data_IF_808647576998
#
_entry.id   IF_808647576998
#
_cell.length_a   1.000
_cell.length_b   1.000
_cell.length_c   1.000
_cell.angle_alpha   90.00
_cell.angle_beta   90.00
_cell.angle_gamma   90.00
#
_symmetry.space_group_name_H-M   'P 1'
#
loop_
_entity.id
_entity.type
_entity.pdbx_description
1 polymer ?
#
# COMPACT_ATOMS: atom_id res chain seq x y z
N UNK A 1 -16.15 -3.13 0.47
CA UNK A 1 -15.88 -4.73 0.90
C UNK A 1 -14.61 -4.69 1.28
N UNK A 2 -14.41 -5.29 2.62
CA UNK A 2 -12.83 -5.55 3.00
C UNK A 2 -11.85 -5.81 2.37
N UNK A 3 -10.76 -5.09 2.97
CA UNK A 3 -9.56 -4.78 1.98
C UNK A 3 -8.51 -6.03 2.13
N UNK A 4 -7.92 -6.97 1.86
CA UNK A 4 -6.34 -7.81 2.46
C UNK A 4 -5.49 -7.13 2.21
N UNK A 5 -4.19 -7.54 2.97
CA UNK A 5 -2.77 -7.19 2.94
C UNK A 5 -1.93 -7.78 1.93
N UNK A 6 -2.73 -8.81 1.63
CA UNK A 6 -2.09 -9.61 0.48
C UNK A 6 -2.57 -8.76 -0.78
N UNK A 7 -3.74 -8.49 -1.44
CA UNK A 7 -4.09 -7.40 -1.83
C UNK A 7 -3.22 -6.33 -2.19
N UNK A 8 -2.45 -5.50 -1.24
CA UNK A 8 -2.22 -4.27 -0.60
C UNK A 8 -0.97 -4.62 -0.85
N UNK A 9 -0.37 -5.48 -0.93
CA UNK A 9 1.18 -5.99 -1.14
C UNK A 9 1.39 -6.26 -2.78
N UNK A 10 -0.15 -7.31 -4.02
CA UNK A 10 -0.13 -8.02 -4.89
C UNK A 10 0.43 -6.36 -5.94
N UNK A 11 -0.64 -5.15 -5.74
CA UNK A 11 -0.68 -3.81 -5.85
C UNK A 11 0.39 -3.01 -5.93
N UNK A 12 0.95 -2.61 -4.98
CA UNK A 12 1.97 -1.94 -4.44
C UNK A 12 3.50 -2.44 -4.29
N UNK A 13 3.93 -4.06 -4.60
CA UNK A 13 4.64 -4.28 -4.74
C UNK A 13 5.82 -3.64 -5.84
N UNK A 14 5.28 -3.79 -6.83
CA UNK A 14 6.17 -3.14 -8.30
C UNK A 14 6.50 -1.51 -7.71
N UNK A 15 6.25 -0.69 -6.99
CA UNK A 15 6.79 0.52 -7.04
C UNK A 15 7.99 0.55 -5.80
N UNK A 16 8.32 -0.69 -5.74
CA UNK A 16 9.58 -0.97 -4.45
C UNK A 16 11.22 -1.52 -5.81
N UNK A 17 10.36 -1.42 -6.91
CA UNK A 17 11.61 -1.64 -7.76
C UNK A 17 12.77 -0.49 -7.50
N UNK A 18 12.19 0.95 -7.08
CA UNK A 18 13.24 2.17 -7.11
C UNK A 18 13.12 2.82 -5.49
N UNK A 19 13.54 1.73 -4.49
CA UNK A 19 13.18 2.73 -2.99
C UNK A 19 14.40 3.73 -2.87
N UNK A 20 14.28 4.83 -1.67
CA UNK A 20 12.88 4.68 -1.05
C UNK A 20 11.76 5.10 -2.15
N UNK A 21 10.20 4.85 -1.40
CA UNK A 21 9.12 5.68 -2.34
C UNK A 21 8.39 6.21 -0.62
N UNK A 22 7.60 7.33 -0.85
CA UNK A 22 7.14 8.03 -0.25
C UNK A 22 5.39 7.69 -0.01
N UNK A 23 4.79 8.31 0.49
CA UNK A 23 3.24 7.83 0.29
C UNK A 23 2.34 8.31 -0.86
N UNK A 24 2.84 9.59 -1.41
CA UNK A 24 2.19 10.24 -2.61
C UNK A 24 2.15 9.23 -3.96
N UNK A 25 3.75 8.56 -3.74
CA UNK A 25 3.90 7.67 -5.20
C UNK A 25 3.94 6.52 -4.75
N UNK A 26 3.20 6.25 -3.47
CA UNK A 26 2.36 4.83 -3.35
C UNK A 26 1.17 4.76 -3.67
N UNK A 27 0.69 6.08 -3.52
CA UNK A 27 -0.74 6.17 -3.97
C UNK A 27 -0.84 6.19 -5.60
N UNK A 28 0.43 6.94 -6.23
CA UNK A 28 0.15 7.63 -7.29
C UNK A 28 0.26 5.78 -8.45
N UNK A 29 1.05 5.58 -8.02
CA UNK A 29 1.07 3.75 -8.36
C UNK A 29 0.18 2.86 -7.86
N UNK A 30 -0.96 3.00 -6.90
CA UNK A 30 -1.75 2.33 -6.61
C UNK A 30 -2.89 2.64 -7.67
N UNK A 31 -2.92 3.77 -8.19
CA UNK A 31 -4.29 4.68 -8.85
C UNK A 31 -3.52 3.77 -10.23
N UNK A 32 -2.22 4.42 -10.94
CA UNK A 32 -1.94 3.60 -12.01
C UNK A 32 -2.90 2.26 -12.20
N UNK A 33 -2.09 1.46 -11.27
CA UNK A 33 -2.51 -0.07 -11.60
C UNK A 33 -4.03 -0.40 -11.37
N UNK A 34 -4.98 0.91 -10.92
CA UNK A 34 -6.36 0.06 -11.16
C UNK A 34 -6.83 -0.25 -9.77
N UNK A 35 -6.08 0.29 -8.21
CA UNK A 35 -6.68 -0.13 -7.51
C UNK A 35 -8.09 0.36 -6.88
N UNK A 36 -8.36 -0.75 -6.23
CA UNK A 36 -10.15 -0.36 -5.79
C UNK A 36 -9.70 1.01 -4.71
N UNK A 37 -11.04 1.82 -4.35
CA UNK A 37 -10.90 2.90 -3.76
C UNK A 37 -10.77 2.50 -2.33
N UNK A 38 -11.35 1.24 -1.67
CA UNK A 38 -10.75 1.11 -0.29
C UNK A 38 -9.56 0.74 -0.38
N UNK A 39 -8.49 0.11 -1.34
CA UNK A 39 -6.65 -0.51 -1.13
C UNK A 39 -6.33 1.18 -0.96
N UNK A 40 -7.08 2.18 -1.55
CA UNK A 40 -6.71 3.82 -2.11
C UNK A 40 -6.49 4.55 -0.51
N UNK A 41 -8.17 4.26 -0.16
CA UNK A 41 -8.51 4.68 1.18
C UNK A 41 -7.55 4.30 2.43
N UNK A 42 -7.28 3.00 2.33
CA UNK A 42 -6.10 2.23 3.28
C UNK A 42 -4.85 2.33 3.08
N UNK A 43 -3.88 3.15 1.29
CA UNK A 43 -2.67 3.54 1.96
C UNK A 43 -3.31 4.93 2.31
N UNK A 44 -3.78 5.95 1.83
CA UNK A 44 -4.16 7.36 2.35
C UNK A 44 -4.03 7.49 3.82
N UNK A 45 -4.43 6.46 4.69
CA UNK A 45 -3.87 6.72 5.74
C UNK A 45 -2.55 6.08 6.91
N UNK A 46 -1.26 6.22 5.61
CA UNK A 46 -0.25 5.42 5.95
C UNK A 46 0.24 7.17 6.23
N UNK A 47 1.38 7.04 7.64
CA UNK A 47 2.46 8.29 7.97
C UNK A 47 2.48 8.99 6.48
N UNK A 48 3.12 9.81 6.41
CA UNK A 48 3.94 10.93 5.54
C UNK A 48 5.46 10.49 5.36
N UNK A 49 5.80 9.62 5.35
CA UNK A 49 7.46 9.33 5.82
C UNK A 49 7.84 8.50 4.22
N UNK A 50 9.43 7.94 4.63
CA UNK A 50 9.92 6.68 2.96
C UNK A 50 9.67 6.05 3.85
N UNK A 51 9.39 4.82 2.62
CA UNK A 51 8.81 3.80 2.76
C UNK A 51 9.77 2.96 1.56
N UNK A 52 10.79 1.76 2.37
CA UNK A 52 12.00 0.86 1.40
C UNK A 52 11.11 -0.62 1.36
N UNK A 53 10.59 -1.05 1.65
CA UNK A 53 9.69 -1.93 1.57
C UNK A 53 8.57 -2.06 1.96
N UNK A 54 7.35 -3.30 1.51
CA UNK A 54 6.13 -3.61 1.88
C UNK A 54 6.04 -4.43 3.48
N UNK A 55 7.28 -4.70 3.85
CA UNK A 55 7.61 -4.72 5.62
C UNK A 55 7.23 -3.31 6.46
N UNK A 56 8.05 -2.35 5.62
CA UNK A 56 7.59 -0.70 6.66
C UNK A 56 6.24 -0.64 6.53
N UNK A 57 5.01 -1.13 5.28
CA UNK A 57 3.79 -0.90 5.81
C UNK A 57 2.95 -1.40 6.40
N UNK A 58 3.82 -2.87 6.73
CA UNK A 58 2.50 -3.60 7.72
C UNK A 58 2.55 -3.27 9.23
N UNK A 59 3.61 -2.73 9.85
CA UNK A 59 2.92 -1.76 11.45
C UNK A 59 1.72 -1.16 11.03
N UNK A 60 1.74 -0.57 10.18
CA UNK A 60 0.41 0.69 9.71
C UNK A 60 -0.98 -0.21 9.26
N UNK A 61 -0.69 -1.31 8.76
CA UNK A 61 -1.75 -2.11 8.30
C UNK A 61 -2.10 -3.15 9.50
N UNK A 62 -2.13 -3.58 11.00
CA UNK A 62 -2.04 -4.21 11.39
C UNK A 62 -4.06 -4.48 11.63
N UNK A 63 -4.88 -3.46 11.24
CA UNK A 63 -6.10 -3.70 11.28
C UNK A 63 -6.23 -4.19 10.34
N UNK A 64 -5.87 -4.02 9.14
CA UNK A 64 -6.73 -4.86 7.52
C UNK A 64 -5.72 -6.65 7.74
N UNK A 65 -7.06 -7.83 7.63
CA UNK A 65 -6.97 -8.70 7.19
C UNK A 65 -5.22 -9.44 6.68
N UNK A 66 -5.12 -10.58 6.88
CA UNK A 66 -3.81 -10.69 5.71
C UNK A 66 -5.01 -11.58 4.53
N UNK A 67 -6.28 -11.69 4.30
CA UNK A 67 -6.59 -12.66 3.41
C UNK A 67 -7.74 -12.72 3.90
N UNK A 68 -8.99 -12.80 2.89
CA UNK A 68 -10.35 -12.52 2.58
C UNK A 68 -10.98 -13.90 2.88
#
# INVERSE_FOLDING_TARGET
MTVSRIEIADIVEGVFADPPVDKDQLLAWAHANGARDEVIDTLRRLPDQHYRSLRDLWPHLAGVPVEL
#
